data_IF_968494556086
#
_entry.id   IF_968494556086
#
_cell.length_a   1.000
_cell.length_b   1.000
_cell.length_c   1.000
_cell.angle_alpha   90.00
_cell.angle_beta   90.00
_cell.angle_gamma   90.00
#
_symmetry.space_group_name_H-M   'P 1'
#
loop_
_entity.id
_entity.type
_entity.pdbx_description
1 polymer ?
#
# COMPACT_ATOMS: atom_id res chain seq x y z
N UNK A 1 7.06 -1.84 9.87
CA UNK A 1 7.15 -0.81 10.61
C UNK A 1 8.00 0.36 9.81
N UNK A 2 9.09 -0.03 9.10
CA UNK A 2 10.09 1.29 8.15
C UNK A 2 9.01 1.76 7.53
N UNK A 3 8.18 0.17 6.51
CA UNK A 3 7.20 1.39 5.46
C UNK A 3 5.65 2.45 6.00
N UNK A 4 5.46 1.87 7.12
CA UNK A 4 4.52 2.87 7.90
C UNK A 4 4.69 4.03 7.72
N UNK A 5 5.70 4.53 8.64
CA UNK A 5 6.40 5.37 8.97
C UNK A 5 6.30 6.42 7.90
N UNK A 6 7.30 6.11 6.83
CA UNK A 6 7.28 6.78 5.14
C UNK A 6 6.57 7.05 4.74
N UNK A 7 5.19 6.01 4.38
CA UNK A 7 4.14 6.04 3.84
C UNK A 7 3.23 7.31 4.56
N UNK A 8 3.38 7.32 5.91
CA UNK A 8 2.24 8.62 6.94
C UNK A 8 3.14 9.45 6.51
N UNK A 9 4.34 10.25 6.10
CA UNK A 9 4.97 11.57 6.06
C UNK A 9 5.63 11.66 4.53
N UNK A 10 5.08 10.72 3.32
CA UNK A 10 4.50 10.83 2.36
C UNK A 10 3.53 11.31 1.57
N UNK A 11 3.37 11.96 0.31
CA UNK A 11 2.56 12.22 -0.46
C UNK A 11 2.01 10.87 -0.92
N UNK A 12 0.54 10.71 -1.10
CA UNK A 12 -0.10 9.53 -1.84
C UNK A 12 0.35 7.97 -1.01
N UNK A 13 1.03 8.30 0.48
CA UNK A 13 2.24 7.11 0.79
C UNK A 13 2.89 6.15 -0.13
N UNK A 14 3.78 7.37 -0.68
CA UNK A 14 4.41 6.64 -1.10
C UNK A 14 6.34 6.54 -1.57
N UNK A 15 6.23 6.78 0.09
CA UNK A 15 7.59 6.77 0.76
C UNK A 15 8.02 5.57 0.93
N UNK A 16 6.61 4.53 1.43
CA UNK A 16 6.97 3.38 2.40
C UNK A 16 8.35 2.49 1.15
N UNK A 17 8.47 2.31 -0.05
CA UNK A 17 8.79 1.47 -0.82
C UNK A 17 10.02 1.89 -1.01
N UNK A 18 10.59 3.22 -0.89
CA UNK A 18 11.78 3.64 -1.25
C UNK A 18 12.44 3.40 -0.03
N UNK A 19 11.91 3.51 0.93
CA UNK A 19 12.55 3.42 2.26
C UNK A 19 12.89 1.43 2.71
N UNK A 20 12.06 0.60 2.04
CA UNK A 20 11.94 -0.56 2.01
C UNK A 20 12.99 -1.21 1.21
N UNK A 21 13.61 -0.15 0.27
CA UNK A 21 14.99 -0.62 -1.12
C UNK A 21 16.01 -0.65 -0.16
N UNK A 22 15.81 1.10 0.29
CA UNK A 22 16.65 1.28 1.19
C UNK A 22 17.52 0.38 2.28
N UNK A 23 16.52 -0.11 3.21
CA UNK A 23 16.66 -0.93 4.01
C UNK A 23 17.51 -2.44 4.19
N UNK A 24 16.56 -2.65 2.69
CA UNK A 24 17.17 -4.23 2.12
C UNK A 24 18.24 -4.46 1.34
N UNK A 25 18.70 -3.07 0.31
CA UNK A 25 19.60 -2.45 0.23
C UNK A 25 21.30 -3.04 1.23
N UNK A 26 20.89 -1.77 2.02
CA UNK A 26 21.54 -1.46 3.70
C UNK A 26 22.16 -3.31 4.14
N UNK A 27 21.09 -4.13 3.96
CA UNK A 27 21.10 -5.29 4.43
C UNK A 27 22.05 -6.18 3.57
N UNK A 28 22.62 -6.01 2.89
CA UNK A 28 23.44 -6.43 1.80
C UNK A 28 22.33 -7.33 0.58
N UNK A 29 21.18 -6.82 0.66
CA UNK A 29 20.73 -7.05 -0.51
C UNK A 29 20.84 -6.90 -2.35
N UNK A 30 20.92 -7.38 -2.99
CA UNK A 30 20.95 -6.50 -4.47
C UNK A 30 19.91 -5.98 -5.13
N UNK A 31 20.39 -4.94 -5.10
CA UNK A 31 19.06 -3.69 -5.57
C UNK A 31 18.14 -4.08 -6.70
N UNK A 32 18.41 -4.84 -7.95
CA UNK A 32 17.58 -5.54 -8.54
C UNK A 32 16.44 -6.37 -7.71
N UNK A 33 16.82 -7.31 -6.96
CA UNK A 33 15.87 -8.72 -6.08
C UNK A 33 15.54 -7.87 -4.75
N UNK A 34 15.73 -6.30 -4.53
CA UNK A 34 14.80 -5.93 -3.33
C UNK A 34 13.68 -5.20 -3.87
N UNK A 35 13.95 -4.49 -5.16
CA UNK A 35 13.07 -3.79 -6.12
C UNK A 35 11.71 -4.89 -6.65
N UNK A 36 12.55 -5.62 -7.29
CA UNK A 36 11.18 -7.00 -7.54
C UNK A 36 10.72 -6.95 -6.25
N UNK A 37 11.30 -7.72 -5.24
CA UNK A 37 10.34 -7.91 -3.97
C UNK A 37 9.82 -6.89 -3.26
N UNK A 38 9.93 -5.86 -3.34
CA UNK A 38 9.40 -4.68 -2.84
C UNK A 38 8.04 -3.97 -3.93
N UNK A 39 8.16 -4.22 -4.67
CA UNK A 39 7.09 -3.49 -6.14
C UNK A 39 6.38 -5.14 -5.84
N UNK A 40 6.76 -6.67 -6.14
CA UNK A 40 5.84 -7.64 -6.00
C UNK A 40 4.75 -7.24 -4.70
N UNK A 41 5.87 -7.04 -3.65
CA UNK A 41 4.34 -7.17 -2.56
C UNK A 41 3.25 -5.94 -2.56
N UNK A 42 3.64 -4.73 -2.97
CA UNK A 42 2.99 -3.82 -3.02
C UNK A 42 1.84 -4.05 -4.11
N UNK A 43 2.41 -4.72 -5.29
CA UNK A 43 1.27 -5.36 -6.42
C UNK A 43 0.11 -6.14 -5.81
N UNK A 44 0.62 -7.05 -4.75
CA UNK A 44 -0.02 -8.13 -4.02
C UNK A 44 -1.06 -7.27 -3.03
N UNK A 45 -0.95 -6.11 -2.59
CA UNK A 45 -1.33 -5.44 -1.69
C UNK A 45 -2.33 -4.56 -1.91
N UNK A 46 -2.16 -4.02 -3.01
CA UNK A 46 -3.18 -3.45 -4.22
C UNK A 46 -4.44 -4.13 -4.77
N UNK A 47 -3.86 -5.19 -5.06
CA UNK A 47 -4.23 -6.56 -5.60
C UNK A 47 -5.84 -7.31 -4.86
N UNK A 48 -5.35 -7.35 -3.42
CA UNK A 48 -5.85 -7.66 -2.14
C UNK A 48 -6.97 -6.95 -1.86
N UNK A 49 -6.52 -5.40 -1.70
CA UNK A 49 -7.36 -4.42 -1.41
C UNK A 49 -8.55 -3.88 -2.57
N UNK A 50 -8.63 -4.47 -4.10
CA UNK A 50 -9.55 -4.74 -4.60
C UNK A 50 -10.16 -5.99 -4.76
N UNK A 51 -9.43 -7.01 -4.66
CA UNK A 51 -10.17 -8.16 -3.72
C UNK A 51 -11.30 -7.88 -2.50
N UNK A 52 -10.91 -7.59 -1.69
CA UNK A 52 -11.20 -7.60 -0.70
C UNK A 52 -12.55 -5.98 -1.02
N UNK A 53 -12.26 -5.33 -1.12
CA UNK A 53 -13.97 -3.97 -2.26
C UNK A 53 -14.89 -5.20 -3.02
N UNK A 54 -14.46 -5.51 -3.73
CA UNK A 54 -15.36 -7.03 -4.65
C UNK A 54 -15.89 -7.33 -3.72
N UNK A 55 -15.68 -7.94 -2.79
CA UNK A 55 -16.13 -9.22 -1.78
C UNK A 55 -17.21 -8.47 -0.97
N UNK A 56 -16.88 -7.35 -0.67
CA UNK A 56 -17.51 -6.58 0.58
C UNK A 56 -18.71 -6.17 -0.40
N UNK A 57 -18.50 -5.63 -1.81
CA UNK A 57 -19.66 -5.26 -2.69
C UNK A 57 -20.23 -6.59 -3.00
N UNK A 58 -20.02 -8.04 -3.15
CA UNK A 58 -20.90 -8.87 -3.54
C UNK A 58 -21.79 -9.01 -2.08
N UNK A 59 -21.24 -9.59 -0.68
CA UNK A 59 -21.78 -9.97 0.38
C UNK A 59 -22.65 -8.39 1.01
N UNK A 60 -21.72 -7.33 1.38
CA UNK A 60 -22.79 -6.31 1.54
C UNK A 60 -23.48 -5.32 1.08
N UNK A 61 -24.07 -5.46 -0.40
CA UNK A 61 -24.03 -4.81 -1.11
C UNK A 61 -25.97 -4.00 -0.53
N UNK A 62 -26.42 -5.26 -0.14
CA UNK A 62 -27.48 -4.44 0.65
C UNK A 62 -27.45 -3.11 1.80
N UNK A 63 -26.82 -3.70 2.40
CA UNK A 63 -26.00 -3.01 3.32
C UNK A 63 -25.41 -1.49 3.59
N UNK A 64 -24.79 -1.20 2.09
CA UNK A 64 -23.80 -0.20 2.41
C UNK A 64 -24.11 0.50 0.89
N UNK A 65 -25.42 -0.06 0.21
CA UNK A 65 -25.84 0.71 -1.67
C UNK A 65 -26.08 1.89 -1.30
N UNK A 66 -26.54 2.58 0.15
CA UNK A 66 -26.46 3.91 0.15
C UNK A 66 -25.53 5.22 0.26
N UNK A 67 -24.31 4.22 0.72
CA UNK A 67 -23.49 4.58 1.10
C UNK A 67 -22.52 4.78 -0.53
N UNK A 68 -22.44 3.47 -0.94
CA UNK A 68 -21.84 3.57 -2.45
C UNK A 68 -22.52 4.27 -3.33
N UNK A 69 -23.54 4.31 -2.97
CA UNK A 69 -23.93 5.25 -4.06
C UNK A 69 -24.00 6.62 -3.59
N UNK A 70 -23.71 7.67 -2.32
CA UNK A 70 -23.48 8.68 -2.10
C UNK A 70 -22.22 8.95 -1.90
N UNK A 71 -21.48 7.99 -2.32
CA UNK A 71 -19.58 8.00 -2.55
C UNK A 71 -19.37 7.03 -3.83
N UNK A 72 -19.63 7.17 -4.80
CA UNK A 72 -19.98 6.20 -5.69
C UNK A 72 -18.48 6.75 -6.53
N UNK A 73 -18.65 8.53 -7.39
CA UNK A 73 -17.24 9.07 -8.03
C UNK A 73 -16.01 8.88 -6.98
N UNK A 74 -16.07 8.89 -5.70
CA UNK A 74 -14.85 8.45 -4.87
C UNK A 74 -14.53 7.10 -4.99
N UNK A 75 -15.43 5.93 -4.54
CA UNK A 75 -15.24 4.85 -4.94
C UNK A 75 -14.88 3.99 -6.37
N UNK A 76 -15.61 5.16 -7.45
CA UNK A 76 -14.91 4.71 -8.52
C UNK A 76 -13.56 4.78 -9.20
N UNK A 77 -13.24 6.41 -8.93
CA UNK A 77 -11.99 6.57 -9.00
C UNK A 77 -11.15 5.97 -8.00
N UNK A 78 -11.25 5.80 -6.83
CA UNK A 78 -10.26 4.47 -5.79
C UNK A 78 -10.45 3.84 -6.78
N UNK A 79 -11.43 2.89 -6.88
CA UNK A 79 -10.96 1.06 -7.99
C UNK A 79 -10.07 1.75 -9.41
N UNK A 80 -10.40 3.11 -9.67
CA UNK A 80 -9.38 3.36 -11.04
C UNK A 80 -8.27 3.01 -10.94
N UNK A 81 -7.93 4.13 -9.67
CA UNK A 81 -6.76 4.62 -9.12
C UNK A 81 -5.82 3.27 -8.56
N UNK A 82 -6.61 2.50 -8.28
CA UNK A 82 -5.74 1.07 -7.65
C UNK A 82 -5.50 0.22 -8.92
N UNK A 83 -6.35 -0.13 -9.56
CA UNK A 83 -6.59 -0.59 -11.15
C UNK A 83 -4.82 -0.19 -12.11
N UNK A 84 -4.64 1.35 -11.97
CA UNK A 84 -4.10 2.04 -12.84
C UNK A 84 -2.47 1.59 -12.26
N UNK A 85 -2.10 1.90 -10.93
CA UNK A 85 -1.29 1.65 -10.50
C UNK A 85 -0.82 0.06 -10.34
N UNK A 86 -2.26 -0.97 -10.46
CA UNK A 86 -1.12 -2.35 -10.21
C UNK A 86 -0.98 -2.60 -12.06
N UNK A 87 -1.78 -2.23 -12.93
CA UNK A 87 -1.39 -2.57 -14.02
C UNK A 87 0.11 -1.36 -14.81
N UNK A 88 0.23 -0.55 -14.26
CA UNK A 88 1.62 0.51 -14.51
C UNK A 88 2.84 -0.47 -13.63
N UNK A 89 2.82 -0.99 -12.60
CA UNK A 89 3.99 -1.81 -11.89
C UNK A 89 4.08 -3.15 -12.42
N UNK A 90 2.80 -3.38 -12.90
CA UNK A 90 2.94 -5.06 -13.63
C UNK A 90 3.75 -4.72 -15.24
N UNK A 91 3.26 -3.36 -15.66
CA UNK A 91 4.21 -2.95 -16.97
C UNK A 91 5.33 -2.73 -16.37
N UNK A 92 5.95 -2.08 -15.76
CA UNK A 92 7.16 -1.86 -14.78
C UNK A 92 8.23 -3.51 -14.88
N UNK A 93 7.55 -3.97 -14.45
CA UNK A 93 7.78 -5.50 -13.41
C UNK A 93 8.36 -6.33 -14.97
N UNK A 94 7.18 -6.29 -15.69
CA UNK A 94 7.37 -7.34 -17.17
C UNK A 94 7.45 -7.13 -18.33
N UNK A 95 7.56 -5.55 -18.55
CA UNK A 95 8.15 -5.64 -19.74
C UNK A 95 9.54 -4.45 -19.92
N UNK A 96 10.49 -5.44 -20.38
CA UNK A 96 11.38 -4.69 -19.71
C UNK A 96 11.92 -3.27 -20.87
N UNK A 97 11.33 -3.87 -22.14
CA UNK A 97 11.57 -2.22 -22.81
C UNK A 97 10.81 -1.26 -22.55
N UNK A 98 10.10 -1.64 -21.86
CA UNK A 98 8.89 0.01 -20.99
C UNK A 98 9.84 0.68 -19.96
N UNK A 99 10.24 -0.62 -18.88
CA UNK A 99 11.01 0.22 -17.48
C UNK A 99 12.56 0.53 -18.63
N UNK A 100 12.98 0.37 -19.79
CA UNK A 100 14.20 0.53 -19.87
C UNK A 100 14.00 1.84 -20.33
N UNK A 101 12.87 2.18 -21.45
CA UNK A 101 11.99 3.10 -21.96
C UNK A 101 12.59 4.45 -20.74
N UNK A 102 11.68 3.84 -20.18
CA UNK A 102 11.25 4.89 -18.84
C UNK A 102 12.48 5.44 -18.20
N UNK A 103 13.85 4.79 -17.75
CA UNK A 103 14.75 4.81 -17.29
C UNK A 103 15.77 5.75 -17.66
N UNK A 104 15.40 5.71 -19.54
CA UNK A 104 16.19 6.19 -20.66
C UNK A 104 15.50 7.84 -20.26
N UNK A 105 14.64 8.17 -20.62
CA UNK A 105 13.93 9.54 -20.21
C UNK A 105 14.18 10.15 -19.08
N UNK A 106 13.95 9.58 -18.22
CA UNK A 106 14.84 9.99 -16.48
C UNK A 106 16.09 10.29 -16.06
N UNK A 107 17.17 9.75 -17.37
CA UNK A 107 18.72 10.12 -17.25
C UNK A 107 19.02 11.10 -18.21
N UNK A 108 18.07 11.23 -19.51
CA UNK A 108 18.03 12.11 -20.33
C UNK A 108 18.70 13.59 -19.98
N UNK A 109 18.40 14.20 -18.79
CA UNK A 109 18.71 15.60 -18.12
C UNK A 109 20.16 15.16 -17.91
N UNK A 110 20.99 14.13 -17.55
CA UNK A 110 21.90 13.77 -17.24
C UNK A 110 23.15 14.14 -18.54
N UNK A 111 22.67 14.02 -19.10
CA UNK A 111 23.05 13.94 -20.68
C UNK A 111 23.85 15.61 -21.45
N UNK A 112 22.45 15.96 -20.58
CA UNK A 112 22.77 18.19 -20.81
C UNK A 112 24.00 17.77 -20.13
N UNK A 113 24.20 17.47 -18.91
CA UNK A 113 25.46 18.30 -18.05
C UNK A 113 26.72 17.67 -17.77
N UNK A 114 26.82 15.91 -18.47
CA UNK A 114 27.92 15.22 -18.49
C UNK A 114 27.79 14.17 -19.30
N UNK A 115 28.28 13.95 -20.32
CA UNK A 115 27.67 12.81 -21.77
C UNK A 115 28.71 11.79 -20.86
N UNK A 116 29.75 11.57 -20.34
CA UNK A 116 31.18 10.60 -20.08
C UNK A 116 30.23 9.77 -18.72
N UNK A 117 29.42 10.59 -17.87
CA UNK A 117 28.20 10.75 -16.49
C UNK A 117 27.08 9.53 -16.88
N UNK A 118 26.72 10.11 -18.43
CA UNK A 118 25.53 9.26 -18.85
C UNK A 118 25.52 8.43 -19.66
N UNK A 119 26.99 8.20 -19.98
CA UNK A 119 27.38 6.21 -20.48
C UNK A 119 27.43 5.48 -19.17
N UNK A 120 28.32 5.88 -18.69
CA UNK A 120 28.51 5.39 -17.38
C UNK A 120 27.31 4.65 -16.45
N UNK A 121 26.56 5.51 -16.00
CA UNK A 121 25.07 5.49 -15.55
C UNK A 121 23.95 4.90 -16.22
N UNK A 122 24.22 4.87 -17.62
CA UNK A 122 23.28 3.81 -18.52
C UNK A 122 23.94 2.49 -18.45
N UNK A 123 24.95 2.06 -18.41
CA UNK A 123 25.55 1.15 -18.46
C UNK A 123 25.57 0.33 -16.53
N UNK A 124 24.95 0.94 -16.09
CA UNK A 124 25.17 0.40 -14.71
C UNK A 124 23.45 0.34 -14.65
N UNK A 125 22.50 0.95 -14.79
CA UNK A 125 21.38 0.96 -15.46
C UNK A 125 20.69 -0.40 -16.08
N UNK A 126 20.97 -0.29 -17.36
CA UNK A 126 20.89 -1.40 -17.87
C UNK A 126 20.96 -2.85 -17.26
N UNK A 127 22.32 -2.81 -16.74
CA UNK A 127 22.38 -4.19 -15.93
C UNK A 127 21.47 -4.46 -14.67
N UNK A 128 21.16 -3.41 -14.31
CA UNK A 128 20.29 -3.32 -12.84
C UNK A 128 18.88 -3.35 -13.51
N UNK A 129 18.57 -3.05 -14.77
CA UNK A 129 17.30 -3.49 -15.17
C UNK A 129 17.17 -4.69 -15.79
N UNK A 130 18.05 -5.17 -15.65
CA UNK A 130 17.99 -6.48 -16.53
C UNK A 130 18.19 -7.29 -15.30
N UNK A 131 18.87 -6.87 -14.09
CA UNK A 131 18.94 -8.06 -12.85
C UNK A 131 17.09 -7.88 -12.42
N UNK A 132 16.74 -6.69 -12.24
CA UNK A 132 15.43 -6.51 -11.82
C UNK A 132 14.28 -6.88 -12.44
N UNK A 133 14.58 -7.27 -14.14
CA UNK A 133 13.27 -8.21 -14.80
C UNK A 133 13.49 -9.58 -14.77
N UNK A 134 14.88 -10.02 -14.97
CA UNK A 134 14.87 -11.49 -14.09
C UNK A 134 14.28 -11.66 -12.39
N UNK A 135 15.04 -10.91 -11.69
CA UNK A 135 14.27 -11.57 -10.61
C UNK A 135 12.77 -11.13 -10.37
N UNK A 136 11.93 -10.58 -11.33
CA UNK A 136 10.90 -10.46 -11.21
C UNK A 136 9.90 -11.45 -11.97
N UNK A 137 10.44 -11.97 -13.16
CA UNK A 137 9.57 -13.38 -13.97
C UNK A 137 10.05 -14.18 -12.82
N UNK A 138 10.95 -14.97 -11.79
CA UNK A 138 11.70 -16.04 -10.81
C UNK A 138 10.38 -15.68 -9.84
N UNK A 139 10.10 -14.32 -9.31
CA UNK A 139 8.72 -14.17 -8.43
C UNK A 139 8.13 -14.37 -9.04
N UNK A 140 7.52 -14.10 -10.36
CA UNK A 140 6.39 -14.99 -11.40
C UNK A 140 6.36 -16.39 -11.48
N UNK A 141 6.85 -17.04 -11.45
CA UNK A 141 7.67 -18.27 -11.95
C UNK A 141 7.08 -19.22 -10.29
N UNK A 142 6.95 -18.57 -9.30
CA UNK A 142 7.14 -19.82 -8.11
C UNK A 142 5.31 -18.99 -7.25
N UNK A 143 4.46 -19.62 -7.98
CA UNK A 143 2.94 -19.20 -7.66
C UNK A 143 2.59 -19.60 -6.26
N UNK A 144 3.56 -20.52 -5.91
CA UNK A 144 3.41 -21.06 -4.09
C UNK A 144 3.54 -20.06 -3.20
N UNK A 145 5.02 -19.20 -3.85
CA UNK A 145 5.00 -18.12 -2.56
C UNK A 145 3.87 -16.74 -2.68
N UNK A 146 3.71 -16.33 -4.20
CA UNK A 146 2.41 -15.82 -4.36
C UNK A 146 1.46 -15.75 -3.92
N UNK A 147 0.76 -17.26 -3.85
CA UNK A 147 -0.20 -17.20 -3.09
C UNK A 147 -0.50 -17.46 -1.28
N UNK A 148 0.98 -18.29 -1.24
CA UNK A 148 1.20 -17.35 0.47
C UNK A 148 0.94 -15.77 0.67
N UNK A 149 1.63 -15.38 0.32
CA UNK A 149 1.98 -13.84 0.37
C UNK A 149 0.16 -12.93 0.14
N UNK A 150 -0.47 -13.65 -0.99
CA UNK A 150 -1.84 -13.03 -0.74
C UNK A 150 -2.60 -13.64 -0.24
N UNK A 151 -2.20 -14.78 0.76
CA UNK A 151 -3.40 -15.37 1.74
C UNK A 151 -2.81 -14.52 3.03
N UNK A 152 -1.52 -14.24 3.49
CA UNK A 152 -1.25 -13.45 4.69
C UNK A 152 -1.64 -12.06 4.39
N UNK A 153 -1.95 -11.35 3.06
CA UNK A 153 -2.18 -10.06 3.32
C UNK A 153 -3.37 -9.76 3.26
N UNK A 154 -4.51 -11.22 2.73
CA UNK A 154 -5.81 -11.10 3.13
C UNK A 154 -6.26 -11.23 4.46
N UNK A 155 -5.33 -11.78 4.88
CA UNK A 155 -5.55 -12.18 6.78
C UNK A 155 -5.08 -10.76 7.35
N UNK A 156 -4.28 -10.19 6.86
CA UNK A 156 -3.88 -8.60 7.53
C UNK A 156 -4.68 -7.51 7.53
N UNK A 157 -5.03 -7.51 5.88
CA UNK A 157 -6.13 -7.20 5.87
C UNK A 157 -7.70 -6.67 6.20
N UNK A 158 -8.10 -8.31 6.48
CA UNK A 158 -9.34 -8.76 7.26
C UNK A 158 -9.43 -8.08 8.40
N UNK A 159 -7.84 -8.13 9.07
CA UNK A 159 -7.69 -7.79 10.56
C UNK A 159 -7.88 -6.47 10.88
N UNK A 160 -7.05 -5.69 9.81
CA UNK A 160 -7.17 -4.20 9.34
C UNK A 160 -8.37 -3.58 9.33
N UNK A 161 -9.37 -4.47 8.56
CA UNK A 161 -10.69 -3.51 8.10
C UNK A 161 -11.69 -3.78 9.85
N UNK A 162 -11.29 -4.71 10.51
CA UNK A 162 -12.25 -5.46 11.45
C UNK A 162 -11.92 -4.12 12.61
N UNK A 163 -10.48 -3.39 12.45
CA UNK A 163 -10.26 -2.18 13.60
C UNK A 163 -11.54 -1.44 14.40
N UNK A 164 -12.02 -0.92 13.17
CA UNK A 164 -13.54 -0.12 13.66
C UNK A 164 -14.47 -0.92 14.54
N UNK A 165 -14.87 -1.81 14.35
CA UNK A 165 -15.78 -2.55 15.22
C UNK A 165 -15.51 -2.54 16.15
N UNK A 166 -14.26 -3.23 16.70
CA UNK A 166 -13.55 -2.92 18.12
C UNK A 166 -13.63 -1.73 19.05
N UNK A 167 -13.46 -0.42 18.17
CA UNK A 167 -13.53 0.42 18.26
C UNK A 167 -15.11 1.26 18.78
N UNK A 168 -15.67 0.56 18.16
CA UNK A 168 -17.47 0.69 17.95
C UNK A 168 -17.77 0.07 19.32
N UNK A 169 -17.23 -1.23 19.82
CA UNK A 169 -17.58 -1.85 20.83
C UNK A 169 -16.87 -1.13 22.37
N UNK A 170 -15.79 -0.55 22.15
CA UNK A 170 -15.54 0.59 23.02
C UNK A 170 -16.55 1.17 23.57
N UNK A 171 -17.03 2.32 22.53
CA UNK A 171 -18.01 3.31 22.64
C UNK A 171 -19.08 2.61 23.66
N UNK A 172 -19.35 1.66 23.23
CA UNK A 172 -21.36 0.70 23.64
C UNK A 172 -21.90 0.79 22.38
N UNK A 173 -21.56 1.01 21.47
CA UNK A 173 -22.24 0.55 20.19
C UNK A 173 -22.05 -1.09 19.83
N UNK A 174 -22.90 -2.22 20.63
CA UNK A 174 -22.67 -3.30 20.55
C UNK A 174 -23.25 -4.09 19.62
N UNK A 175 -24.87 -2.99 18.90
CA UNK A 175 -25.60 -4.01 18.32
C UNK A 175 -25.06 -3.95 16.63
N UNK A 176 -23.72 -3.30 16.32
CA UNK A 176 -23.38 -3.30 14.65
C UNK A 176 -22.84 -4.77 14.16
N UNK A 177 -23.67 -4.76 13.22
CA UNK A 177 -23.28 -6.36 12.52
C UNK A 177 -21.64 -6.29 12.01
N UNK A 178 -20.63 -6.94 12.58
CA UNK A 178 -19.30 -6.81 11.97
C UNK A 178 -19.19 -7.18 11.10
N UNK A 179 -19.70 -7.56 9.93
CA UNK A 179 -19.48 -7.81 8.11
C UNK A 179 -20.03 -6.47 7.85
N UNK A 180 -20.70 -5.65 7.95
CA UNK A 180 -21.37 -4.61 7.22
C UNK A 180 -20.12 -3.31 8.39
N UNK A 181 -19.34 -3.39 9.24
CA UNK A 181 -18.60 -2.61 9.64
C UNK A 181 -17.37 -2.49 8.95
N UNK A 182 -16.84 -4.24 8.90
CA UNK A 182 -15.83 -4.38 7.73
C UNK A 182 -15.83 -4.09 6.66
N UNK A 183 -17.28 -4.00 5.69
CA UNK A 183 -17.24 -3.69 4.33
C UNK A 183 -17.44 -1.90 4.13
N UNK A 184 -17.92 -1.86 5.52
CA UNK A 184 -17.85 -0.02 5.39
C UNK A 184 -16.62 0.77 5.47
N UNK A 185 -15.33 0.06 6.49
CA UNK A 185 -14.08 0.16 6.53
C UNK A 185 -13.60 0.53 5.31
N UNK A 186 -13.83 -0.89 4.64
CA UNK A 186 -13.46 -1.01 3.06
C UNK A 186 -13.35 -0.41 2.09
N UNK A 187 -15.29 0.84 2.14
CA UNK A 187 -15.05 1.98 1.66
C UNK A 187 -14.12 2.99 1.74
N UNK A 188 -14.14 3.17 2.84
CA UNK A 188 -13.29 4.37 3.62
C UNK A 188 -11.63 4.22 2.90
N UNK A 189 -10.90 2.99 2.83
CA UNK A 189 -10.11 2.10 2.74
C UNK A 189 -9.60 2.89 1.53
N UNK A 190 -10.33 2.63 0.26
CA UNK A 190 -10.72 3.20 -1.12
C UNK A 190 -10.77 4.39 -1.48
N UNK A 191 -11.67 5.18 -0.18
CA UNK A 191 -11.41 6.77 -0.58
C UNK A 191 -10.17 7.41 0.04
N UNK A 192 -9.41 6.66 0.78
CA UNK A 192 -8.24 7.56 1.55
C UNK A 192 -6.41 7.55 0.37
N UNK A 193 -7.39 6.76 0.11
CA UNK A 193 -5.96 6.36 -1.48
C UNK A 193 -5.92 7.65 -1.72
N UNK A 194 -6.95 8.18 -2.38
CA UNK A 194 -7.28 9.07 -3.32
C UNK A 194 -6.34 10.55 -3.00
N UNK A 195 -6.57 10.62 -1.62
CA UNK A 195 -6.20 11.85 -1.16
C UNK A 195 -4.71 11.98 -1.01
N UNK A 196 -4.14 13.07 -1.61
CA UNK A 196 -2.93 12.98 -2.09
C UNK A 196 -1.64 13.79 -0.78
N UNK A 197 -2.50 13.51 0.07
CA UNK A 197 -2.03 14.48 1.74
C UNK A 197 -1.65 13.02 2.21
N UNK A 198 -0.57 13.36 3.32
CA UNK A 198 0.49 12.31 3.90
C UNK A 198 -1.27 12.00 5.11
N UNK A 199 -1.51 10.57 5.50
CA UNK A 199 -2.74 9.90 5.70
C UNK A 199 -3.79 10.33 4.84
N UNK A 200 -3.23 10.35 4.18
CA UNK A 200 -4.58 10.72 3.50
C UNK A 200 -6.11 11.54 4.19
N UNK A 201 -5.22 12.81 4.91
CA UNK A 201 -6.13 13.74 5.53
C UNK A 201 -7.08 14.25 4.57
N UNK A 202 -8.59 14.66 5.07
CA UNK A 202 -9.60 15.25 4.49
C UNK A 202 -10.20 14.00 3.78
N UNK A 203 -9.56 12.71 2.95
CA UNK A 203 -10.26 12.10 2.74
C UNK A 203 -10.87 10.98 3.72
N UNK A 204 -10.07 10.71 4.85
CA UNK A 204 -10.52 9.67 5.87
C UNK A 204 -11.79 10.63 6.90
N UNK A 205 -11.41 11.81 7.52
CA UNK A 205 -12.31 12.12 7.76
C UNK A 205 -13.63 12.41 7.68
N UNK A 206 -13.31 12.78 5.77
CA UNK A 206 -14.93 12.86 5.64
C UNK A 206 -15.53 11.56 5.67
N UNK A 207 -14.67 10.69 4.73
CA UNK A 207 -15.00 9.40 4.74
C UNK A 207 -15.80 8.50 5.92
N UNK A 208 -14.92 8.30 6.89
CA UNK A 208 -15.32 8.25 8.30
C UNK A 208 -16.30 8.60 8.59
N UNK A 209 -16.49 9.98 9.16
CA UNK A 209 -17.71 10.64 9.47
C UNK A 209 -18.99 10.29 8.57
N UNK A 210 -19.03 10.20 7.38
CA UNK A 210 -20.24 9.79 6.88
C UNK A 210 -20.86 8.56 7.00
N UNK A 211 -19.55 7.61 7.17
CA UNK A 211 -20.37 5.88 7.08
C UNK A 211 -20.13 5.94 8.52
N UNK A 212 -19.60 6.44 9.62
CA UNK A 212 -19.59 6.05 10.89
C UNK A 212 -20.67 6.71 11.80
N UNK A 213 -21.22 7.50 11.20
CA UNK A 213 -22.49 8.78 11.64
C UNK A 213 -23.59 7.89 11.98
N UNK A 214 -24.12 6.83 10.82
CA UNK A 214 -24.87 5.75 11.37
C UNK A 214 -24.98 4.76 12.53
N UNK A 215 -23.76 4.84 12.67
CA UNK A 215 -23.94 3.55 14.45
C UNK A 215 -23.33 5.06 15.36
N UNK A 216 -23.41 6.16 15.35
CA UNK A 216 -22.68 7.07 16.29
C UNK A 216 -23.35 8.19 16.52
N UNK A 217 -24.70 8.07 16.81
CA UNK A 217 -25.86 9.37 16.94
C UNK A 217 -25.18 10.88 17.91
N UNK A 218 -23.83 10.81 18.57
CA UNK A 218 -23.08 11.83 19.49
C UNK A 218 -22.07 11.99 18.40
N UNK A 219 -21.80 13.30 18.08
CA UNK A 219 -20.78 14.17 17.32
C UNK A 219 -19.44 13.98 17.82
N UNK A 220 -19.78 14.07 19.67
CA UNK A 220 -17.96 14.06 20.36
C UNK A 220 -17.82 12.52 20.19
N UNK A 221 -18.69 11.94 20.40
CA UNK A 221 -18.31 10.39 20.17
C UNK A 221 -17.55 10.04 18.76
N UNK A 222 -17.76 10.18 17.93
CA UNK A 222 -17.86 10.51 16.40
C UNK A 222 -16.43 10.78 16.40
N UNK A 223 -16.59 11.91 16.71
CA UNK A 223 -14.74 12.33 16.94
C UNK A 223 -13.67 11.95 17.75
N UNK A 224 -14.09 11.00 18.87
CA UNK A 224 -13.56 10.24 19.43
C UNK A 224 -12.83 8.66 18.75
N UNK A 225 -14.18 8.19 18.22
CA UNK A 225 -14.00 7.07 17.23
C UNK A 225 -12.98 7.34 16.37
N UNK A 226 -13.02 8.17 15.66
CA UNK A 226 -12.70 8.95 14.78
C UNK A 226 -10.85 8.81 14.58
N UNK A 227 -10.41 9.48 16.04
CA UNK A 227 -9.00 9.68 16.89
C UNK A 227 -8.69 8.36 17.48
N UNK A 228 -9.35 7.09 17.58
CA UNK A 228 -8.90 5.82 18.01
C UNK A 228 -8.36 5.35 16.40
N UNK A 229 -8.87 5.32 15.81
CA UNK A 229 -9.13 4.69 15.09
C UNK A 229 -7.65 5.30 13.93
N UNK A 230 -7.76 6.52 14.00
CA UNK A 230 -6.48 7.06 13.52
C UNK A 230 -4.85 6.94 14.15
N UNK A 231 -5.21 6.60 15.57
CA UNK A 231 -4.29 6.40 16.56
C UNK A 231 -3.68 4.56 16.29
N UNK A 232 -4.76 4.29 16.45
CA UNK A 232 -4.13 2.37 15.88
C UNK A 232 -4.11 2.36 14.44
N UNK A 233 -4.24 3.03 13.49
CA UNK A 233 -4.44 2.14 11.75
C UNK A 233 -3.38 3.24 11.48
N UNK A 234 -3.16 4.50 11.87
CA UNK A 234 -1.62 5.44 11.18
C UNK A 234 -0.50 5.92 12.35
N UNK A 235 -1.08 6.65 13.76
CA UNK A 235 -0.18 7.02 14.14
C UNK A 235 0.85 5.76 14.98
N UNK A 236 0.14 4.93 15.34
CA UNK A 236 0.75 3.84 15.99
C UNK A 236 1.94 3.40 15.23
N UNK A 237 1.56 2.77 13.90
CA UNK A 237 2.64 2.76 13.11
C UNK A 237 3.81 3.30 12.44
N UNK A 238 3.49 4.68 12.47
CA UNK A 238 3.67 5.77 12.83
C UNK A 238 5.58 5.77 13.35
N UNK A 239 4.63 5.69 14.71
CA UNK A 239 5.51 5.24 15.58
C UNK A 239 7.08 4.47 15.73
N UNK A 240 6.47 3.49 15.49
CA UNK A 240 6.96 1.71 15.56
C UNK A 240 7.79 1.85 14.43
N UNK A 241 7.36 2.66 13.48
CA UNK A 241 8.44 3.02 12.12
C UNK A 241 9.85 4.11 12.48
N UNK A 242 9.35 4.91 13.25
CA UNK A 242 10.33 5.70 14.02
C UNK A 242 11.16 5.10 14.92
N UNK A 243 10.79 4.11 15.96
CA UNK A 243 11.37 3.45 17.08
C UNK A 243 12.23 1.89 15.60
N UNK A 244 11.96 1.66 14.79
CA UNK A 244 12.70 0.72 14.12
C UNK A 244 13.58 1.38 13.09
N UNK A 245 13.55 2.87 13.19
CA UNK A 245 15.36 3.73 12.31
C UNK A 245 16.15 3.42 13.54
N UNK A 246 15.78 3.20 15.01
CA UNK A 246 16.76 3.78 15.77
C UNK A 246 18.09 2.11 16.31
N UNK A 247 17.44 0.72 15.32
CA UNK A 247 17.63 -0.59 15.31
C UNK A 247 18.43 -0.76 13.81
N UNK A 248 19.75 -0.68 14.23
CA UNK A 248 20.91 -1.05 12.86
C UNK A 248 20.52 -2.32 12.37
N UNK A 249 20.30 -2.39 10.75
CA UNK A 249 20.06 -3.46 10.00
C UNK A 249 20.87 -4.86 9.83
N UNK A 250 20.92 -5.71 10.66
CA UNK A 250 21.95 -6.82 10.44
C UNK A 250 22.15 -7.28 9.30
N UNK A 251 23.15 -7.54 9.03
CA UNK A 251 23.49 -7.97 7.44
C UNK A 251 23.21 -9.59 7.22
N UNK A 252 22.30 -9.52 6.15
CA UNK A 252 21.79 -10.75 5.34
C UNK A 252 23.30 -11.79 5.34
N UNK A 253 23.36 -13.07 6.33
CA UNK A 253 24.05 -13.78 5.85
C UNK A 253 23.40 -14.67 4.28
N UNK A 254 23.98 -14.87 3.84
CA UNK A 254 23.70 -15.87 2.49
C UNK A 254 23.70 -17.49 2.97
N UNK A 255 22.61 -17.57 2.83
CA UNK A 255 22.41 -19.32 2.92
C UNK A 255 22.65 -20.05 1.77
N UNK A 256 23.61 -20.13 1.09
CA UNK A 256 24.10 -20.62 -0.18
C UNK A 256 22.91 -21.84 -0.26
N UNK A 257 22.12 -21.78 -1.40
CA UNK A 257 21.08 -22.83 -1.48
C UNK A 257 21.84 -24.19 -2.59
N UNK A 258 21.90 -24.62 -1.99
CA UNK A 258 22.31 -26.51 -2.04
C UNK A 258 21.29 -26.45 -2.79
#
# INVERSE_FOLDING_TARGET
MLEQLFNGITPFSTGGQPAQLFALTQSGIDAGRATSSTLMKFVVYQAMIVVNFIICLIIGFEFIAEKVHMLSILLILGFVAHFAVIVGLLLVMYWYNFTKKLVDICLKPVSWINQEKHRKWQMVLEEKIQNFYEESLGLKSDWKLLLKVCIYTLIQLILYYAIPYFILLSLGVTKANVILVISMHVLIVMIISLFPIPGGAGGAEYSFSIIFSSFIGSGSKLVLAMLLWRFVTYYFGMIAGLVALLVVPKKVKYIEKK
#
